data_IF_612663196256
#
_entry.id   IF_612663196256
#
_cell.length_a   1.000
_cell.length_b   1.000
_cell.length_c   1.000
_cell.angle_alpha   90.00
_cell.angle_beta   90.00
_cell.angle_gamma   90.00
#
_symmetry.space_group_name_H-M   'P 1'
#
loop_
_entity.id
_entity.type
_entity.pdbx_description
1 polymer ?
#
# COMPACT_ATOMS: atom_id res chain seq x y z
N UNK A 1 -35.06 -34.64 11.98
CA UNK A 1 -33.74 -34.51 12.61
C UNK A 1 -32.42 -34.17 12.14
N UNK A 2 -32.79 -34.35 10.86
CA UNK A 2 -31.50 -33.95 9.86
C UNK A 2 -31.71 -32.07 9.69
N UNK A 3 -33.26 -31.68 9.70
CA UNK A 3 -33.70 -30.47 9.08
C UNK A 3 -33.02 -29.47 10.14
N UNK A 4 -33.41 -30.15 12.17
CA UNK A 4 -33.15 -28.90 12.91
C UNK A 4 -31.64 -28.74 12.84
N UNK A 5 -30.87 -29.75 12.37
CA UNK A 5 -29.59 -29.66 12.41
C UNK A 5 -28.80 -28.33 11.83
N UNK A 6 -28.98 -28.87 10.24
CA UNK A 6 -28.88 -27.48 9.05
C UNK A 6 -29.00 -26.54 9.71
N UNK A 7 -30.72 -26.25 10.60
CA UNK A 7 -30.94 -24.77 10.65
C UNK A 7 -30.04 -23.85 11.93
N UNK A 8 -29.86 -25.04 12.40
CA UNK A 8 -28.69 -24.57 13.62
C UNK A 8 -27.52 -24.38 13.62
N UNK A 9 -26.88 -24.54 12.50
CA UNK A 9 -25.43 -24.61 11.41
C UNK A 9 -25.81 -23.53 10.62
N UNK A 10 -27.06 -23.24 10.31
CA UNK A 10 -27.12 -21.91 9.65
C UNK A 10 -26.38 -20.29 10.53
N UNK A 11 -27.86 -20.43 11.51
CA UNK A 11 -27.64 -19.83 12.59
C UNK A 11 -26.32 -19.81 13.14
N UNK A 12 -25.40 -20.64 13.64
CA UNK A 12 -24.21 -20.11 14.12
C UNK A 12 -23.11 -19.96 12.99
N UNK A 13 -23.36 -20.11 11.87
CA UNK A 13 -22.42 -19.63 11.12
C UNK A 13 -23.07 -17.92 10.48
N UNK A 14 -23.98 -17.77 10.72
CA UNK A 14 -24.39 -16.42 10.03
C UNK A 14 -24.21 -15.12 10.86
N UNK A 15 -24.63 -15.74 12.95
CA UNK A 15 -23.68 -15.15 13.86
C UNK A 15 -22.45 -14.52 13.59
N UNK A 16 -21.72 -15.68 13.42
CA UNK A 16 -20.09 -15.66 13.10
C UNK A 16 -20.04 -14.59 12.29
N UNK A 17 -20.42 -14.90 10.96
CA UNK A 17 -20.26 -13.77 9.92
C UNK A 17 -20.64 -12.26 10.43
N UNK A 18 -21.56 -12.40 11.01
CA UNK A 18 -21.90 -10.90 11.22
C UNK A 18 -20.76 -10.27 12.52
N UNK A 19 -20.81 -11.20 13.52
CA UNK A 19 -19.54 -10.58 14.53
C UNK A 19 -17.95 -10.37 13.63
N UNK A 20 -17.92 -11.13 12.55
CA UNK A 20 -16.60 -9.99 11.34
C UNK A 20 -16.90 -9.46 11.36
N UNK A 21 -18.11 -8.39 10.56
CA UNK A 21 -18.84 -7.76 10.26
C UNK A 21 -18.14 -6.69 11.00
N UNK A 22 -18.90 -6.92 12.75
CA UNK A 22 -18.89 -6.34 13.57
C UNK A 22 -17.40 -5.52 14.01
N UNK A 23 -16.33 -6.37 14.42
CA UNK A 23 -15.24 -6.25 13.82
C UNK A 23 -14.16 -5.48 12.55
N UNK A 24 -14.66 -5.81 11.98
CA UNK A 24 -14.23 -5.23 10.42
C UNK A 24 -14.77 -3.66 10.77
N UNK A 25 -15.99 -3.55 11.16
CA UNK A 25 -16.62 -2.22 10.97
C UNK A 25 -16.11 -1.26 11.71
N UNK A 26 -15.43 -1.90 13.12
CA UNK A 26 -14.17 -1.27 14.58
C UNK A 26 -13.00 -0.95 13.96
N UNK A 27 -12.64 -1.73 13.40
CA UNK A 27 -10.97 -1.56 12.75
C UNK A 27 -11.29 -0.14 11.37
N UNK A 28 -12.18 0.09 10.76
CA UNK A 28 -12.52 0.90 10.02
C UNK A 28 -13.06 2.33 10.06
N UNK A 29 -13.51 2.05 11.25
CA UNK A 29 -13.90 3.40 12.36
C UNK A 29 -12.61 3.75 13.08
N UNK A 30 -11.57 3.63 13.88
CA UNK A 30 -10.48 3.43 14.46
C UNK A 30 -9.62 3.95 13.44
N UNK A 31 -9.20 3.20 12.14
CA UNK A 31 -8.23 3.79 11.12
C UNK A 31 -9.04 4.96 10.27
N UNK A 32 -9.56 5.68 10.29
CA UNK A 32 -10.27 6.78 9.70
C UNK A 32 -9.91 7.86 10.17
N UNK A 33 -9.78 8.21 11.26
CA UNK A 33 -9.19 9.17 12.40
C UNK A 33 -7.67 9.25 12.50
N UNK A 34 -6.85 7.70 12.28
CA UNK A 34 -5.65 7.91 12.19
C UNK A 34 -4.82 8.12 10.72
N UNK A 35 -5.54 7.92 9.58
CA UNK A 35 -5.21 8.62 8.12
C UNK A 35 -5.17 9.96 8.41
N UNK A 36 -6.55 10.42 8.74
CA UNK A 36 -6.50 12.00 8.95
C UNK A 36 -5.38 12.65 10.05
N UNK A 37 -4.98 12.14 10.98
CA UNK A 37 -3.73 12.44 11.69
C UNK A 37 -2.77 12.26 10.80
N UNK A 38 -2.46 11.16 10.16
CA UNK A 38 -1.52 10.96 8.38
C UNK A 38 -1.21 12.36 8.07
N UNK A 39 -2.07 12.62 7.19
CA UNK A 39 -2.56 13.75 6.48
C UNK A 39 -1.88 15.22 6.71
N UNK A 40 -2.39 14.90 8.22
CA UNK A 40 -1.70 16.31 8.93
C UNK A 40 -0.63 16.50 9.27
N UNK A 41 -0.22 15.12 9.61
CA UNK A 41 1.27 15.03 10.16
C UNK A 41 2.34 15.64 8.63
N UNK A 42 1.77 14.59 7.88
CA UNK A 42 2.77 14.85 6.44
C UNK A 42 2.55 16.54 5.74
N UNK A 43 1.46 16.93 5.65
CA UNK A 43 1.05 18.53 5.29
C UNK A 43 2.23 19.42 5.93
N UNK A 44 2.11 18.99 7.29
CA UNK A 44 3.18 20.05 8.48
C UNK A 44 4.23 19.54 8.33
N UNK A 45 4.86 18.50 7.82
CA UNK A 45 6.41 18.00 7.49
C UNK A 45 6.99 18.86 6.45
N UNK A 46 8.30 19.74 6.72
CA UNK A 46 8.67 20.58 5.81
C UNK A 46 10.05 19.26 5.41
N UNK A 47 10.07 18.77 6.05
CA UNK A 47 11.97 17.52 5.48
C UNK A 47 11.64 16.62 4.69
N UNK A 48 10.48 16.35 3.78
CA UNK A 48 10.51 14.98 3.04
C UNK A 48 10.48 16.19 1.63
N UNK A 49 10.81 15.07 0.73
CA UNK A 49 11.34 15.45 -0.39
C UNK A 49 9.27 15.84 -1.27
N UNK A 50 9.21 16.66 -1.99
CA UNK A 50 7.99 16.86 -2.69
C UNK A 50 7.49 15.56 -3.26
N UNK A 51 8.41 15.25 -4.03
CA UNK A 51 7.57 13.66 -4.75
C UNK A 51 7.54 12.87 -3.65
N UNK A 52 8.01 12.37 -2.72
CA UNK A 52 8.00 11.57 -1.41
C UNK A 52 6.43 11.61 -0.42
N UNK A 53 6.32 13.31 -0.70
CA UNK A 53 5.12 14.12 -0.05
C UNK A 53 4.12 13.74 -1.25
N UNK A 54 4.15 14.21 -2.00
CA UNK A 54 2.91 13.46 -2.70
C UNK A 54 2.48 12.00 -3.33
N UNK A 55 3.33 11.37 -3.03
CA UNK A 55 3.05 9.64 -3.27
C UNK A 55 2.31 9.71 -1.55
N UNK A 56 2.68 9.66 -0.72
CA UNK A 56 2.75 9.50 0.65
C UNK A 56 0.93 10.46 0.90
N UNK A 57 1.12 11.63 0.25
CA UNK A 57 -0.85 12.34 0.45
C UNK A 57 -1.29 11.61 -0.48
N UNK A 58 -1.45 10.90 -1.13
CA UNK A 58 -1.68 10.42 -2.46
C UNK A 58 -2.05 8.87 -2.06
N UNK A 59 -1.40 8.29 -1.13
CA UNK A 59 -1.69 6.84 -0.58
C UNK A 59 -2.53 7.03 0.65
N UNK A 60 -2.43 8.03 1.37
CA UNK A 60 -3.18 8.52 2.66
C UNK A 60 -4.83 8.84 2.02
N UNK A 61 -4.96 9.86 1.03
CA UNK A 61 -6.32 10.10 0.26
C UNK A 61 -6.83 8.87 -0.19
N UNK A 62 -5.87 7.37 -0.75
CA UNK A 62 -6.40 6.11 -1.24
C UNK A 62 -6.85 5.18 0.12
N UNK A 63 -6.06 5.51 1.02
CA UNK A 63 -6.70 5.07 2.61
C UNK A 63 -7.94 5.49 3.08
N UNK A 64 -8.12 6.83 3.05
CA UNK A 64 -9.24 7.55 3.40
C UNK A 64 -11.12 7.40 2.43
N UNK A 65 -10.45 7.06 1.70
CA UNK A 65 -11.83 7.02 0.60
C UNK A 65 -11.86 5.41 0.84
N UNK A 66 -11.50 4.84 1.16
CA UNK A 66 -11.37 2.94 1.16
C UNK A 66 -12.28 3.05 2.43
N UNK A 67 -11.70 3.31 3.20
CA UNK A 67 -12.12 3.58 5.22
C UNK A 67 -13.69 4.02 5.03
N UNK A 68 -13.79 5.28 4.36
CA UNK A 68 -15.32 5.15 4.01
C UNK A 68 -16.15 5.00 3.81
N UNK A 69 -15.82 3.99 2.04
CA UNK A 69 -16.51 3.65 1.40
C UNK A 69 -16.56 1.87 2.09
N UNK A 70 -15.62 1.13 2.64
CA UNK A 70 -16.15 0.19 3.66
C UNK A 70 -17.18 0.60 4.79
N UNK A 71 -17.02 1.43 5.44
CA UNK A 71 -17.70 2.01 6.30
C UNK A 71 -19.13 2.02 6.30
N UNK A 72 -19.31 2.91 4.51
CA UNK A 72 -20.86 2.93 4.30
C UNK A 72 -21.30 1.66 3.92
N UNK A 73 -20.60 0.74 3.34
CA UNK A 73 -21.39 -0.44 3.09
C UNK A 73 -21.49 -1.43 4.01
N UNK A 74 -20.83 -1.26 5.25
CA UNK A 74 -20.86 -2.56 6.46
C UNK A 74 -22.17 -1.49 7.28
N UNK A 75 -22.08 -0.48 7.07
CA UNK A 75 -23.75 0.49 8.08
C UNK A 75 -24.53 0.18 7.03
N UNK A 76 -24.45 0.00 5.85
CA UNK A 76 -26.09 -0.53 4.92
C UNK A 76 -26.59 -1.64 5.06
N UNK A 77 -25.32 -3.04 5.29
CA UNK A 77 -25.30 -4.03 5.19
C UNK A 77 -25.93 -4.34 7.11
N UNK A 78 -25.19 -3.67 8.00
CA UNK A 78 -26.15 -3.59 9.38
C UNK A 78 -28.24 -2.68 9.60
N UNK A 79 -28.13 -1.96 8.66
CA UNK A 79 -29.26 -1.33 8.66
C UNK A 79 -30.39 -1.85 7.79
N UNK A 80 -30.08 -2.51 6.65
CA UNK A 80 -30.59 -2.89 6.07
C UNK A 80 -30.67 -4.26 5.55
N UNK A 81 -29.95 -5.40 6.11
CA UNK A 81 -29.78 -6.32 5.72
C UNK A 81 -28.82 -6.99 4.22
N UNK A 82 -28.81 -7.80 4.00
CA UNK A 82 -28.19 -8.64 2.63
C UNK A 82 -29.15 -8.03 1.67
N UNK A 83 -30.35 -7.75 1.56
CA UNK A 83 -31.35 -7.82 0.15
C UNK A 83 -30.97 -6.77 -0.20
N UNK A 84 -30.67 -5.49 0.02
CA UNK A 84 -30.96 -4.11 -0.41
C UNK A 84 -29.54 -3.95 -1.07
N UNK A 85 -29.06 -4.82 -1.80
CA UNK A 85 -28.23 -4.02 -2.94
C UNK A 85 -28.74 -3.01 -3.99
N UNK A 86 -28.67 -1.98 -3.84
CA UNK A 86 -29.33 -1.20 -4.69
C UNK A 86 -28.01 -0.40 -6.08
N UNK A 87 -28.73 -0.06 -6.59
CA UNK A 87 -27.29 0.57 -7.56
C UNK A 87 -26.68 1.53 -7.33
N UNK A 88 -26.94 2.06 -5.95
CA UNK A 88 -26.25 3.42 -5.69
C UNK A 88 -25.10 2.37 -4.83
N UNK A 89 -24.87 1.44 -4.16
CA UNK A 89 -24.25 0.79 -3.81
C UNK A 89 -23.03 0.16 -4.76
N UNK A 90 -22.93 -0.02 -6.03
CA UNK A 90 -22.01 -0.59 -6.68
C UNK A 90 -21.34 0.71 -6.86
N UNK A 91 -22.07 1.91 -6.66
CA UNK A 91 -20.90 3.53 -6.64
C UNK A 91 -20.14 3.31 -5.59
N UNK A 92 -20.37 2.90 -4.65
CA UNK A 92 -19.43 2.64 -3.31
C UNK A 92 -18.64 1.39 -3.06
N UNK A 93 -18.93 0.51 -3.98
CA UNK A 93 -17.93 -0.96 -4.11
C UNK A 93 -17.12 -0.39 -5.21
N UNK A 94 -17.59 0.19 -6.14
CA UNK A 94 -16.59 0.69 -7.42
C UNK A 94 -15.34 1.49 -6.51
N UNK A 95 -15.44 2.53 -5.66
CA UNK A 95 -14.86 3.77 -4.86
C UNK A 95 -14.30 2.57 -3.72
N UNK A 96 -14.24 1.34 -3.31
CA UNK A 96 -13.91 1.21 -2.45
C UNK A 96 -12.91 0.00 -3.43
N UNK A 97 -12.81 -0.42 -4.24
CA UNK A 97 -12.43 -1.75 -4.87
C UNK A 97 -11.21 -0.85 -5.72
N UNK A 98 -11.22 0.58 -6.65
CA UNK A 98 -10.54 1.58 -7.34
C UNK A 98 -9.41 1.97 -6.47
N UNK A 99 -10.03 2.32 -4.40
CA UNK A 99 -8.99 2.73 -3.75
C UNK A 99 -8.57 1.76 -3.26
N UNK A 100 -8.82 0.84 -2.71
CA UNK A 100 -7.89 -0.73 -2.48
C UNK A 100 -6.48 -0.88 -3.49
N UNK A 101 -7.02 -1.05 -4.56
CA UNK A 101 -6.19 -1.32 -5.70
C UNK A 101 -4.63 -0.04 -6.01
N UNK A 102 -4.99 0.68 -6.05
CA UNK A 102 -4.37 2.41 -6.01
C UNK A 102 -3.59 2.13 -5.09
N UNK A 103 -4.02 1.72 -3.98
CA UNK A 103 -3.54 2.15 -2.40
C UNK A 103 -2.33 1.18 -2.58
N UNK A 104 -2.60 -0.29 -3.06
CA UNK A 104 -1.48 -1.37 -3.09
C UNK A 104 -0.16 -0.86 -3.99
N UNK A 105 -0.65 -0.40 -5.11
CA UNK A 105 0.18 0.06 -6.40
C UNK A 105 0.92 1.12 -5.38
N UNK A 106 0.60 2.33 -5.31
CA UNK A 106 1.07 3.43 -4.47
C UNK A 106 2.44 2.86 -3.52
N UNK A 107 1.61 1.41 -2.97
CA UNK A 107 3.12 1.31 -1.57
C UNK A 107 4.12 1.11 -2.78
N UNK A 108 3.77 0.25 -3.45
CA UNK A 108 4.96 -0.52 -4.34
C UNK A 108 5.83 0.84 -4.97
N UNK A 109 5.12 1.79 -5.83
CA UNK A 109 5.73 3.14 -6.16
C UNK A 109 6.30 3.97 -4.98
N UNK A 110 6.35 4.24 -3.72
CA UNK A 110 6.59 4.37 -2.91
C UNK A 110 8.32 3.69 -2.47
N UNK A 111 7.78 2.31 -2.24
CA UNK A 111 9.54 1.61 -2.43
C UNK A 111 10.55 1.80 -3.01
N UNK A 112 9.80 1.83 -4.24
CA UNK A 112 10.89 1.95 -5.50
C UNK A 112 11.37 3.35 -5.43
N UNK A 113 10.63 4.21 -4.97
CA UNK A 113 11.01 5.78 -4.75
C UNK A 113 12.15 5.97 -3.83
N UNK A 114 11.92 5.27 -2.35
CA UNK A 114 13.06 5.09 -1.40
C UNK A 114 14.06 4.01 -2.36
N UNK A 115 13.87 3.45 -2.49
CA UNK A 115 14.93 2.27 -3.17
C UNK A 115 16.04 3.28 -4.45
N UNK A 116 15.98 3.82 -4.90
CA UNK A 116 16.05 5.12 -6.02
C UNK A 116 16.92 6.04 -4.96
N UNK A 117 16.15 6.29 -4.06
CA UNK A 117 16.98 7.42 -3.14
C UNK A 117 18.05 7.34 -2.70
N UNK A 118 18.00 5.67 -2.15
CA UNK A 118 19.24 5.02 -1.63
C UNK A 118 20.08 5.00 -1.81
N UNK A 119 20.16 3.98 -3.80
CA UNK A 119 21.11 3.18 -4.11
C UNK A 119 22.18 5.00 -5.10
N UNK A 120 21.54 5.85 -5.34
CA UNK A 120 21.86 7.25 -6.50
C UNK A 120 21.16 8.41 -5.70
N UNK A 121 21.60 7.85 -4.54
CA UNK A 121 21.73 9.57 -3.73
C UNK A 121 22.07 10.48 -4.06
N UNK A 122 23.16 10.84 -5.06
CA UNK A 122 23.90 12.09 -5.52
C UNK A 122 23.08 12.31 -6.87
N UNK A 123 22.47 11.19 -7.40
CA UNK A 123 21.77 11.79 -8.87
C UNK A 123 20.45 12.25 -8.58
N UNK A 124 19.95 11.66 -7.11
CA UNK A 124 18.58 11.79 -6.76
C UNK A 124 18.52 13.20 -6.21
N UNK A 125 19.13 13.43 -5.32
CA UNK A 125 19.17 14.94 -4.55
C UNK A 125 19.95 16.30 -5.95
N UNK A 126 20.11 15.77 -7.26
CA UNK A 126 20.30 17.06 -8.06
C UNK A 126 19.16 17.20 -9.11
N UNK A 127 18.53 15.53 -8.85
CA UNK A 127 17.12 15.68 -9.67
C UNK A 127 16.05 15.75 -8.95
N UNK A 128 15.70 16.77 -8.15
CA UNK A 128 14.03 16.99 -7.92
C UNK A 128 13.25 17.68 -8.70
N UNK A 129 12.99 16.89 -9.51
CA UNK A 129 11.70 16.50 -10.30
C UNK A 129 10.77 15.86 -10.23
N UNK A 130 9.62 15.95 -10.23
CA UNK A 130 8.38 14.60 -10.15
C UNK A 130 8.21 13.64 -11.19
N UNK A 131 8.85 13.74 -12.56
CA UNK A 131 8.48 13.23 -13.49
C UNK A 131 8.12 11.87 -13.18
N UNK A 132 9.13 10.74 -12.35
CA UNK A 132 8.93 9.63 -12.27
C UNK A 132 7.85 9.16 -11.36
N UNK A 133 7.30 9.41 -10.39
CA UNK A 133 5.94 9.56 -9.68
C UNK A 133 5.08 10.25 -10.68
N UNK A 134 5.11 11.23 -11.41
CA UNK A 134 3.75 11.39 -12.44
C UNK A 134 3.54 10.55 -13.28
N UNK A 135 4.49 9.86 -13.93
CA UNK A 135 4.35 9.14 -14.81
C UNK A 135 3.74 7.91 -14.39
N UNK A 136 4.31 7.16 -13.21
CA UNK A 136 4.04 6.30 -12.48
C UNK A 136 2.54 6.17 -12.22
N UNK A 137 2.35 7.19 -11.34
CA UNK A 137 1.23 7.52 -10.84
C UNK A 137 -0.27 7.60 -12.04
N UNK A 138 -0.14 8.44 -13.39
CA UNK A 138 -0.78 8.04 -14.49
C UNK A 138 -1.23 6.67 -15.01
N UNK A 139 -0.23 5.80 -14.66
CA UNK A 139 -0.22 4.13 -15.43
C UNK A 139 -1.40 3.55 -14.47
N UNK A 140 -1.17 4.05 -12.80
CA UNK A 140 -1.30 3.08 -11.83
C UNK A 140 -2.94 3.72 -11.56
N UNK A 141 -3.32 4.95 -12.07
CA UNK A 141 -4.36 4.99 -11.81
C UNK A 141 -5.25 4.57 -13.02
N UNK A 142 -4.73 4.51 -14.36
CA UNK A 142 -5.73 4.32 -15.24
C UNK A 142 -6.27 2.43 -15.20
N UNK A 143 -5.14 2.01 -14.80
CA UNK A 143 -5.05 0.23 -14.60
C UNK A 143 -6.28 0.40 -13.52
N UNK A 144 -5.63 0.68 -12.40
CA UNK A 144 -6.50 0.25 -11.23
C UNK A 144 -8.30 0.90 -10.98
N UNK A 145 -8.76 2.19 -11.83
CA UNK A 145 -9.49 2.41 -12.10
C UNK A 145 -10.17 1.35 -13.41
N UNK A 146 -9.84 0.80 -14.19
CA UNK A 146 -10.09 0.00 -15.46
C UNK A 146 -10.45 -1.12 -14.50
N UNK A 147 -9.72 -1.63 -13.74
CA UNK A 147 -9.84 -3.00 -13.04
C UNK A 147 -11.17 -2.54 -12.02
N UNK A 148 -11.65 -1.92 -11.88
CA UNK A 148 -12.23 -1.20 -10.46
C UNK A 148 -13.50 -1.55 -11.13
N UNK A 149 -13.51 -0.60 -12.40
CA UNK A 149 -14.60 -0.86 -13.37
C UNK A 149 -15.53 -1.94 -13.66
N UNK A 150 -14.22 -3.17 -14.53
CA UNK A 150 -14.17 -4.13 -15.05
C UNK A 150 -15.17 -4.99 -13.94
N UNK A 151 -14.50 -5.15 -12.71
CA UNK A 151 -15.09 -6.16 -11.59
C UNK A 151 -16.26 -5.69 -10.84
N UNK A 152 -16.65 -4.29 -10.78
CA UNK A 152 -18.02 -3.44 -10.30
C UNK A 152 -19.46 -3.84 -11.46
N UNK A 153 -18.63 -3.99 -12.72
CA UNK A 153 -19.91 -3.14 -13.52
C UNK A 153 -20.15 -4.77 -14.40
N UNK A 154 -19.03 -5.85 -14.04
CA UNK A 154 -18.68 -7.09 -15.28
C UNK A 154 -20.11 -7.78 -14.76
N UNK A 155 -20.74 -8.31 -15.51
CA UNK A 155 -21.66 -9.45 -15.67
C UNK A 155 -21.46 -10.74 -14.89
N UNK A 156 -20.34 -10.87 -15.01
CA UNK A 156 -19.68 -12.52 -14.02
C UNK A 156 -18.82 -12.18 -13.27
N UNK A 157 -19.05 -12.99 -11.76
CA UNK A 157 -18.04 -12.68 -10.36
C UNK A 157 -17.05 -13.73 -10.68
N UNK A 158 -17.00 -14.68 -11.84
CA UNK A 158 -16.31 -15.86 -11.81
C UNK A 158 -15.36 -15.61 -13.00
N UNK A 159 -15.87 -14.52 -13.85
CA UNK A 159 -14.99 -14.66 -15.03
C UNK A 159 -13.65 -13.08 -14.24
N UNK A 160 -12.37 -14.09 -14.08
CA UNK A 160 -11.34 -12.89 -13.71
C UNK A 160 -11.01 -12.32 -15.19
N UNK A 161 -10.94 -11.10 -15.11
CA UNK A 161 -10.98 -10.03 -15.98
C UNK A 161 -9.18 -10.34 -16.36
N UNK A 162 -8.98 -9.82 -17.72
CA UNK A 162 -7.12 -9.38 -17.95
C UNK A 162 -7.37 -8.46 -17.16
N UNK A 163 -7.76 -7.57 -16.97
CA UNK A 163 -7.21 -6.48 -16.09
C UNK A 163 -6.80 -6.46 -14.77
N UNK A 164 -7.79 -7.50 -14.02
CA UNK A 164 -7.44 -8.17 -12.88
C UNK A 164 -5.94 -9.07 -13.14
N UNK A 165 -6.23 -9.88 -13.82
CA UNK A 165 -4.82 -10.65 -13.68
C UNK A 165 -3.16 -9.81 -14.23
N UNK A 166 -3.54 -8.74 -14.90
CA UNK A 166 -2.41 -8.03 -15.60
C UNK A 166 -2.38 -7.42 -14.05
N UNK A 167 -3.29 -6.36 -13.38
CA UNK A 167 -2.42 -6.16 -11.84
C UNK A 167 -2.76 -7.39 -10.63
N UNK A 168 -3.01 -8.22 -10.81
CA UNK A 168 -2.10 -9.69 -9.90
C UNK A 168 -1.01 -9.79 -9.80
N UNK A 169 -0.23 -10.23 -11.26
CA UNK A 169 0.74 -10.55 -11.89
C UNK A 169 1.18 -9.24 -11.57
N UNK A 170 1.15 -7.91 -11.55
CA UNK A 170 1.89 -6.91 -11.66
C UNK A 170 2.74 -6.31 -10.22
N UNK A 171 1.29 -6.53 -9.30
CA UNK A 171 1.85 -6.36 -7.77
C UNK A 171 2.48 -7.70 -7.57
N UNK A 172 2.37 -8.46 -7.74
CA UNK A 172 3.68 -10.16 -7.35
C UNK A 172 4.93 -9.70 -8.21
N UNK A 173 5.00 -9.08 -9.18
CA UNK A 173 6.40 -9.17 -9.62
C UNK A 173 6.79 -7.90 -9.08
N UNK A 174 6.37 -6.80 -9.40
CA UNK A 174 6.87 -5.64 -8.21
C UNK A 174 7.19 -6.12 -7.10
N UNK A 175 6.24 -6.91 -6.27
CA UNK A 175 6.68 -7.32 -4.92
C UNK A 175 8.02 -8.18 -4.66
N UNK A 176 8.08 -9.14 -5.99
CA UNK A 176 9.09 -9.82 -6.10
C UNK A 176 10.87 -9.15 -6.37
N UNK A 177 10.27 -8.14 -7.07
CA UNK A 177 11.54 -7.20 -7.65
C UNK A 177 11.91 -6.44 -5.90
N UNK A 178 10.89 -6.01 -5.50
CA UNK A 178 11.61 -5.01 -4.01
C UNK A 178 12.00 -6.32 -3.10
N UNK A 179 11.70 -7.22 -3.04
CA UNK A 179 12.34 -8.04 -1.91
C UNK A 179 13.83 -8.43 -2.49
N UNK A 180 14.09 -8.30 -3.87
CA UNK A 180 15.51 -8.92 -4.58
C UNK A 180 16.45 -7.88 -4.25
N UNK A 181 15.65 -6.22 -4.21
CA UNK A 181 16.56 -4.92 -4.11
C UNK A 181 16.68 -4.48 -2.69
N UNK A 182 15.51 -5.31 -1.81
CA UNK A 182 16.00 -4.68 -0.62
C UNK A 182 17.00 -5.87 0.07
N UNK A 183 17.70 -7.31 -0.60
CA UNK A 183 18.32 -7.87 -0.22
C UNK A 183 19.85 -7.69 -0.76
N UNK A 184 19.72 -7.13 -1.99
CA UNK A 184 20.72 -6.42 -2.67
C UNK A 184 21.32 -5.36 -1.64
N UNK A 185 20.37 -4.46 -1.65
CA UNK A 185 20.73 -2.93 -1.00
C UNK A 185 21.50 -3.43 0.36
N UNK A 186 20.49 -4.22 1.17
CA UNK A 186 21.17 -4.79 2.36
C UNK A 186 22.70 -5.42 2.11
N UNK A 187 22.87 -6.07 1.67
CA UNK A 187 24.11 -6.87 1.47
C UNK A 187 25.38 -5.47 0.60
N UNK A 188 25.25 -4.73 -0.06
CA UNK A 188 26.53 -3.84 -0.45
C UNK A 188 26.16 -3.10 0.74
N UNK A 189 24.91 -2.69 1.51
CA UNK A 189 25.60 -1.49 3.28
C UNK A 189 26.27 -2.61 3.87
N UNK A 190 25.87 -3.68 3.93
CA UNK A 190 27.13 -4.37 4.87
C UNK A 190 28.43 -4.34 4.50
N UNK A 191 28.62 -4.48 2.91
CA UNK A 191 29.65 -4.77 2.20
C UNK A 191 30.65 -3.63 2.44
N UNK A 192 29.81 -2.14 2.26
CA UNK A 192 30.33 -0.84 2.56
C UNK A 192 30.96 -0.79 4.22
N UNK A 193 29.70 -1.18 5.00
CA UNK A 193 30.21 -0.61 5.76
C UNK A 193 31.66 -1.70 6.69
N UNK A 194 31.74 -2.96 6.32
CA UNK A 194 32.74 -4.07 6.32
C UNK A 194 34.08 -3.17 5.48
N UNK A 195 33.83 -2.72 4.41
CA UNK A 195 34.58 -1.65 3.69
C UNK A 195 35.43 -0.85 4.41
N UNK A 196 34.36 0.14 4.78
CA UNK A 196 34.94 1.51 5.77
C UNK A 196 35.44 1.42 7.04
N UNK A 197 34.77 0.39 8.04
CA UNK A 197 35.97 -0.18 8.98
C UNK A 197 37.24 -0.80 8.76
N UNK A 198 37.55 -1.30 7.56
CA UNK A 198 38.54 -2.15 7.33
C UNK A 198 39.66 -0.83 6.62
N UNK A 199 38.89 0.48 6.28
CA UNK A 199 40.04 1.94 5.82
C UNK A 199 39.84 2.31 6.95
N UNK A 200 39.39 2.69 7.68
CA UNK A 200 39.11 3.26 9.41
C UNK A 200 40.55 2.73 10.14
N UNK A 201 40.12 1.35 10.25
CA UNK A 201 41.27 0.25 10.74
C UNK A 201 42.43 0.46 10.19
N UNK A 202 42.82 0.86 9.13
CA UNK A 202 43.80 0.35 8.26
C UNK A 202 44.60 2.02 8.44
N UNK A 203 44.04 2.98 8.49
CA UNK A 203 44.31 4.65 8.61
C UNK A 203 45.17 4.69 10.66
N UNK A 204 44.47 3.80 11.03
CA UNK A 204 44.52 3.99 12.91
C UNK A 204 45.96 3.34 12.86
N UNK A 205 46.41 2.72 12.44
CA UNK A 205 47.52 1.88 13.08
C UNK A 205 48.79 2.58 12.30
N UNK A 206 48.83 3.18 11.17
CA UNK A 206 49.95 3.56 10.16
C UNK A 206 50.26 5.38 10.92
N UNK A 207 49.15 5.90 10.97
CA UNK A 207 49.23 7.29 11.85
C UNK A 207 49.55 7.52 13.18
N UNK A 208 49.43 5.92 14.05
CA UNK A 208 49.58 5.89 15.27
C UNK A 208 51.22 5.73 15.79
N UNK A 209 51.73 4.78 14.29
CA UNK A 209 52.79 4.73 14.49
C UNK A 209 53.88 5.69 13.92
N UNK A 210 53.77 6.85 12.93
CA UNK A 210 54.23 7.97 12.57
C UNK A 210 53.91 8.62 13.58
N UNK A 211 53.02 8.75 14.25
CA UNK A 211 53.42 9.91 15.61
C UNK A 211 53.93 9.71 16.79
N UNK A 212 54.64 8.70 16.37
CA UNK A 212 55.62 7.63 17.92
C UNK A 212 56.98 7.56 17.44
N UNK A 213 57.18 8.23 16.16
CA UNK A 213 58.60 8.22 15.83
C UNK A 213 59.06 10.19 15.37
N UNK A 214 58.51 10.70 15.55
CA UNK A 214 58.52 12.06 15.52
C UNK A 214 58.27 12.82 16.92
#
# INVERSE_FOLDING_TARGET
>A
MSENISSLNNNSVQIFCNSIGYIELLIHLILLPISFIFVFLIVRTSLLHWNLKFILLWQCFCNLIYGISRTIQMLNKFLYGVSYFDVQLKYVQFFALASMILGTFIGHVLLLERILATVFVSKYENNKKPYFSIFCFIIVNVLSFDNAFQQTYGDSVLNVTLGTLITLFGTLFLGLVEIAVIVYVGYYNDYKYKLGKFIIFRQSLTERYQALIN
#
